data_IF_397817144079
#
_entry.id   IF_397817144079
#
_cell.length_a   1.000
_cell.length_b   1.000
_cell.length_c   1.000
_cell.angle_alpha   90.00
_cell.angle_beta   90.00
_cell.angle_gamma   90.00
#
_symmetry.space_group_name_H-M   'P 1'
#
loop_
_entity.id
_entity.type
_entity.pdbx_description
1 polymer ?
#
# COMPACT_ATOMS: atom_id res chain seq x y z
N UNK A 1 32.53 -19.32 -6.98
CA UNK A 1 31.54 -18.87 -6.22
C UNK A 1 31.83 -18.45 -5.02
N UNK A 2 32.20 -17.10 -4.77
CA UNK A 2 32.74 -16.68 -3.43
C UNK A 2 31.86 -16.12 -2.79
N UNK A 3 32.45 -16.45 -1.30
CA UNK A 3 31.51 -16.35 -0.17
C UNK A 3 30.75 -15.17 -0.04
N UNK A 4 31.39 -14.02 -0.71
CA UNK A 4 30.75 -12.58 -1.09
C UNK A 4 29.77 -12.60 -1.95
N UNK A 5 30.26 -13.05 -3.02
CA UNK A 5 28.68 -13.38 -3.86
C UNK A 5 27.45 -14.33 -3.51
N UNK A 6 27.76 -15.18 -2.33
CA UNK A 6 26.62 -15.70 -1.71
C UNK A 6 25.83 -14.67 -1.04
N UNK A 7 26.50 -14.11 0.08
CA UNK A 7 26.02 -13.21 0.80
C UNK A 7 25.47 -12.08 0.16
N UNK A 8 25.57 -11.46 -0.91
CA UNK A 8 24.97 -10.46 -1.74
C UNK A 8 23.43 -11.08 -2.08
N UNK A 9 23.58 -11.87 -2.97
CA UNK A 9 22.55 -12.72 -2.99
C UNK A 9 21.27 -12.65 -1.98
N UNK A 10 22.18 -13.27 -0.74
CA UNK A 10 20.92 -13.69 0.36
C UNK A 10 20.53 -12.34 0.96
N UNK A 11 20.85 -11.11 0.93
CA UNK A 11 20.48 -9.64 1.42
C UNK A 11 19.70 -9.32 0.80
N UNK A 12 20.38 -9.16 -0.77
CA UNK A 12 18.65 -8.90 -1.54
C UNK A 12 17.95 -9.32 -1.73
N UNK A 13 18.00 -11.25 -1.29
CA UNK A 13 16.77 -11.74 -1.03
C UNK A 13 15.64 -11.52 -0.07
N UNK A 14 16.46 -11.34 1.25
CA UNK A 14 15.70 -11.05 2.57
C UNK A 14 15.18 -9.40 2.42
N UNK A 15 16.14 -8.79 1.74
CA UNK A 15 15.59 -7.16 1.57
C UNK A 15 14.40 -6.77 0.74
N UNK A 16 13.88 -7.84 -0.42
CA UNK A 16 12.98 -8.16 -1.59
C UNK A 16 11.83 -8.48 -0.41
N UNK A 17 11.90 -9.72 0.53
CA UNK A 17 10.79 -10.16 1.35
C UNK A 17 10.16 -9.48 2.40
N UNK A 18 11.43 -8.64 2.91
CA UNK A 18 10.83 -7.68 4.45
C UNK A 18 10.10 -6.13 3.15
N UNK A 19 10.69 -5.86 2.32
CA UNK A 19 9.89 -4.82 1.32
C UNK A 19 8.47 -5.15 1.15
N UNK A 20 8.60 -6.54 0.53
CA UNK A 20 6.93 -7.09 0.65
C UNK A 20 6.18 -6.53 1.40
N UNK A 21 6.89 -7.30 2.64
CA UNK A 21 5.70 -7.18 3.79
C UNK A 21 5.62 -5.95 4.36
N UNK A 22 6.51 -4.81 3.97
CA UNK A 22 6.27 -3.71 4.41
C UNK A 22 5.17 -3.17 3.37
N UNK A 23 5.31 -3.36 2.31
CA UNK A 23 4.17 -2.84 0.96
C UNK A 23 2.83 -3.08 1.38
N UNK A 24 2.79 -4.16 1.82
CA UNK A 24 1.61 -4.74 2.39
C UNK A 24 1.43 -4.42 3.28
N UNK A 25 1.98 -4.20 4.67
CA UNK A 25 1.32 -3.44 5.43
C UNK A 25 0.92 -1.89 5.46
N UNK A 26 1.39 -0.93 4.59
CA UNK A 26 0.88 -0.14 3.83
C UNK A 26 -0.59 -0.49 3.28
N UNK A 27 -0.47 -1.02 2.22
CA UNK A 27 -1.81 -1.52 1.64
C UNK A 27 -2.69 -1.63 2.79
N UNK A 28 -2.36 -2.22 3.67
CA UNK A 28 -3.65 -2.52 4.63
C UNK A 28 -4.07 -0.93 5.21
N UNK A 29 -3.05 -0.14 5.41
CA UNK A 29 -3.94 1.22 5.81
C UNK A 29 -5.09 1.75 5.43
N UNK A 30 -5.09 1.42 4.36
CA UNK A 30 -6.25 2.22 3.38
C UNK A 30 -7.84 1.31 3.85
N UNK A 31 -7.59 0.19 4.04
CA UNK A 31 -9.13 -0.63 5.06
C UNK A 31 -9.17 0.26 6.27
N UNK A 32 -7.90 0.03 7.05
CA UNK A 32 -8.12 1.39 8.35
C UNK A 32 -8.60 2.37 8.38
N UNK A 33 -8.43 3.26 7.09
CA UNK A 33 -9.06 4.23 6.72
C UNK A 33 -10.58 4.40 6.50
N UNK A 34 -10.71 3.77 5.49
CA UNK A 34 -11.97 3.33 5.51
C UNK A 34 -13.06 2.91 6.71
N UNK A 35 -12.39 1.86 7.67
CA UNK A 35 -13.35 1.52 8.19
C UNK A 35 -13.10 2.93 9.50
N UNK A 36 -11.99 3.51 10.01
CA UNK A 36 -11.92 4.39 10.90
C UNK A 36 -13.04 5.71 10.47
N UNK A 37 -13.02 6.06 9.03
CA UNK A 37 -13.83 7.04 8.76
C UNK A 37 -15.08 6.51 8.33
N UNK A 38 -15.84 5.38 8.44
CA UNK A 38 -17.32 4.96 8.52
C UNK A 38 -17.63 4.99 9.73
N UNK A 39 -16.51 4.80 11.15
CA UNK A 39 -16.92 4.58 12.22
C UNK A 39 -17.72 5.51 13.19
N UNK A 40 -17.15 6.93 12.28
CA UNK A 40 -17.36 8.35 12.88
C UNK A 40 -17.87 9.04 12.47
N UNK A 41 -19.11 8.21 11.28
CA UNK A 41 -19.92 9.22 10.46
C UNK A 41 -21.35 8.21 10.80
N UNK A 42 -22.08 9.21 10.67
CA UNK A 42 -23.88 8.48 10.97
C UNK A 42 -23.83 7.21 10.20
N UNK A 43 -24.25 6.75 10.29
CA UNK A 43 -24.98 4.82 9.89
C UNK A 43 -25.41 5.17 8.33
N UNK A 44 -26.68 6.17 8.31
CA UNK A 44 -27.28 6.46 7.07
C UNK A 44 -26.20 7.08 5.83
N UNK A 45 -24.90 7.73 6.16
CA UNK A 45 -23.81 7.86 5.19
C UNK A 45 -22.09 6.87 5.10
N UNK A 46 -22.10 5.84 5.78
CA UNK A 46 -21.36 5.06 6.22
C UNK A 46 -21.09 4.20 4.61
N UNK A 47 -22.23 3.98 3.72
CA UNK A 47 -21.47 3.76 2.58
C UNK A 47 -21.17 4.23 1.71
N UNK A 48 -21.27 5.41 1.48
CA UNK A 48 -21.32 6.65 0.80
C UNK A 48 -19.57 7.01 1.08
N UNK A 49 -19.19 6.97 2.11
CA UNK A 49 -17.67 7.01 2.64
C UNK A 49 -16.90 6.11 2.56
N UNK A 50 -17.15 4.60 2.44
CA UNK A 50 -16.42 3.44 1.50
C UNK A 50 -16.39 3.33 0.80
N UNK A 51 -17.41 3.93 -0.09
CA UNK A 51 -17.73 3.94 -1.33
C UNK A 51 -16.73 5.00 -2.16
N UNK A 52 -16.26 6.32 -1.69
CA UNK A 52 -15.21 7.04 -1.82
C UNK A 52 -13.98 6.57 -1.49
N UNK A 53 -13.63 5.98 -0.30
CA UNK A 53 -12.28 5.73 0.39
C UNK A 53 -11.37 4.64 -0.77
N UNK A 54 -12.55 3.67 -1.35
CA UNK A 54 -12.49 2.84 -1.94
C UNK A 54 -12.19 2.89 -3.86
N UNK A 55 -12.49 4.07 -3.78
CA UNK A 55 -12.59 4.88 -5.33
C UNK A 55 -11.23 5.85 -5.50
N UNK A 56 -11.01 6.49 -4.37
CA UNK A 56 -9.56 6.97 -4.32
C UNK A 56 -8.01 6.07 -4.07
N UNK A 57 -8.77 4.88 -3.63
CA UNK A 57 -7.71 3.74 -3.71
C UNK A 57 -8.14 3.23 -5.34
N UNK A 58 -8.68 2.77 -5.77
CA UNK A 58 -8.77 2.67 -7.50
C UNK A 58 -7.97 3.60 -8.59
N UNK A 59 -7.96 4.75 -7.47
CA UNK A 59 -7.78 5.72 -8.92
C UNK A 59 -6.60 6.41 -8.45
N UNK A 60 -6.11 6.40 -7.29
CA UNK A 60 -5.02 7.20 -6.72
C UNK A 60 -3.60 6.53 -7.16
N UNK A 61 -3.60 4.68 -7.27
CA UNK A 61 -2.72 3.66 -7.59
C UNK A 61 -2.08 3.61 -8.72
N UNK A 62 -3.14 3.95 -10.07
CA UNK A 62 -2.83 3.81 -11.78
C UNK A 62 -2.54 5.78 -11.43
N UNK A 63 -2.91 6.30 -11.17
CA UNK A 63 -2.24 8.24 -11.29
C UNK A 63 -0.86 8.47 -10.61
N UNK A 64 -0.53 7.64 -9.17
CA UNK A 64 0.62 7.29 -9.03
C UNK A 64 1.53 6.76 -9.81
N UNK A 65 1.34 5.59 -10.35
CA UNK A 65 2.13 4.94 -11.24
C UNK A 65 2.98 5.86 -12.54
N UNK A 66 1.57 5.85 -13.37
CA UNK A 66 1.48 7.00 -14.69
C UNK A 66 1.91 8.42 -14.50
N UNK A 67 1.91 8.88 -13.41
CA UNK A 67 2.58 10.47 -13.10
C UNK A 67 2.89 10.92 -11.95
N UNK A 68 2.69 10.40 -10.93
CA UNK A 68 3.20 10.38 -9.30
C UNK A 68 5.01 9.73 -9.41
N UNK A 69 5.50 8.84 -10.07
CA UNK A 69 6.85 8.27 -10.51
C UNK A 69 7.70 8.53 -11.21
N UNK A 70 6.75 10.18 -12.08
CA UNK A 70 7.86 11.04 -13.13
C UNK A 70 7.95 11.98 -12.11
N UNK A 71 7.31 11.90 -11.58
CA UNK A 71 7.12 13.65 -10.89
C UNK A 71 8.16 14.06 -8.72
N UNK A 72 8.00 12.58 -8.62
CA UNK A 72 8.67 12.10 -7.20
C UNK A 72 9.89 11.80 -7.61
#
# INVERSE_FOLDING_TARGET
>A
MDITSILEKVDSEVFGIWFLIGAALVFFMQCGFAMVETGFTRAKNAGNIIMKNLMDFCIGTPMFILLGFGLM
#
